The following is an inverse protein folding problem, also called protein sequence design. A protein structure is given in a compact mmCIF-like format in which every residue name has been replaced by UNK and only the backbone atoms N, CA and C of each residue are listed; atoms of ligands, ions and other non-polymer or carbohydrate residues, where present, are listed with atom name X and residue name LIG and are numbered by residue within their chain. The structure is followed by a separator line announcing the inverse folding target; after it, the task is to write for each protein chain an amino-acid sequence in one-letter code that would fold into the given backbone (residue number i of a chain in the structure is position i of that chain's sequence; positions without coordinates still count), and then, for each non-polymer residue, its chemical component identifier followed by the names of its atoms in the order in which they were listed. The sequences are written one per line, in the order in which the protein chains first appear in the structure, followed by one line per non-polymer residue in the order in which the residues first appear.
data_IF_317962280048
#
_entry.id   IF_317962280048
#
_cell.length_a   1.000
_cell.length_b   1.000
_cell.length_c   1.000
_cell.angle_alpha   90.00
_cell.angle_beta   90.00
_cell.angle_gamma   90.00
#
_symmetry.space_group_name_H-M   'P 1'
#
loop_
_entity.id
_entity.type
_entity.pdbx_description
1 polymer ?
#
# COMPACT_ATOMS: atom_id res chain seq x y z
N UNK A 1 -9.57 10.44 14.15
CA UNK A 1 -9.15 8.78 13.66
C UNK A 1 -7.79 8.60 12.76
N UNK A 2 -6.79 7.58 13.74
CA UNK A 2 -5.61 6.98 12.81
C UNK A 2 -6.36 5.52 13.04
N UNK A 3 -5.47 5.62 11.68
CA UNK A 3 -6.02 3.95 11.70
C UNK A 3 -4.19 3.34 11.39
N UNK A 4 -4.27 2.41 11.75
CA UNK A 4 -3.10 1.34 12.53
C UNK A 4 -3.22 0.07 11.80
N UNK A 5 -2.76 -1.01 10.87
CA UNK A 5 -2.99 -2.54 10.81
C UNK A 5 -1.75 -2.93 10.17
N UNK A 6 -1.66 -3.76 9.61
CA UNK A 6 -0.19 -4.61 9.24
C UNK A 6 0.52 -4.84 7.67
N UNK A 7 1.59 -4.34 7.27
CA UNK A 7 2.06 -4.11 5.58
C UNK A 7 1.73 -5.07 4.62
N UNK A 8 2.72 -4.77 3.70
CA UNK A 8 2.72 -5.24 2.74
C UNK A 8 0.99 -6.32 1.82
N UNK A 9 -0.01 -6.20 2.66
CA UNK A 9 -0.97 -6.43 1.98
C UNK A 9 -1.74 -5.46 1.43
N UNK A 10 -2.74 -5.78 0.36
CA UNK A 10 -3.41 -4.72 -0.61
C UNK A 10 -4.31 -5.03 -1.49
N UNK A 11 -5.36 -4.13 -1.62
CA UNK A 11 -6.39 -4.11 -2.68
C UNK A 11 -6.36 -3.42 -3.30
N UNK A 12 -6.89 -3.64 -4.92
CA UNK A 12 -7.03 -2.66 -6.23
C UNK A 12 -8.25 -2.90 -6.21
N UNK A 13 -8.63 -1.11 -6.63
CA UNK A 13 -9.81 -0.58 -7.18
C UNK A 13 -9.93 -0.25 -8.19
N UNK A 14 -11.01 -0.19 -8.65
CA UNK A 14 -11.36 0.25 -10.33
C UNK A 14 -11.42 1.98 -10.39
N UNK A 15 -12.12 1.81 -11.84
CA UNK A 15 -12.10 3.68 -11.94
C UNK A 15 -13.27 4.62 -11.24
N UNK A 16 -13.99 3.58 -10.87
CA UNK A 16 -15.32 3.79 -10.36
C UNK A 16 -15.25 4.10 -8.95
N UNK A 17 -13.95 3.24 -8.34
CA UNK A 17 -13.56 3.47 -6.67
C UNK A 17 -14.43 1.93 -6.05
N UNK A 18 -14.43 1.26 -6.66
CA UNK A 18 -14.87 -0.39 -5.87
C UNK A 18 -13.56 -1.16 -6.26
N UNK A 19 -13.83 -1.51 -4.74
CA UNK A 19 -12.66 -2.57 -4.74
C UNK A 19 -12.93 -4.33 -5.52
N UNK A 20 -11.82 -4.74 -6.61
CA UNK A 20 -12.41 -5.59 -7.88
C UNK A 20 -12.38 -6.73 -6.94
N UNK A 21 -11.26 -7.01 -5.89
CA UNK A 21 -11.88 -8.60 -5.07
C UNK A 21 -10.69 -8.05 -4.12
N UNK A 22 -11.66 -8.63 -3.01
CA UNK A 22 -10.77 -8.48 -1.48
C UNK A 22 -9.33 -8.36 -1.73
N UNK A 23 -8.81 -8.04 -0.42
CA UNK A 23 -6.88 -7.73 -0.45
C UNK A 23 -6.32 -9.26 -0.83
N UNK A 24 -5.49 -9.20 -1.02
CA UNK A 24 -4.35 -10.16 -1.72
C UNK A 24 -3.78 -10.11 -0.25
N UNK A 25 -3.51 -11.34 0.61
CA UNK A 25 -2.98 -11.10 2.02
C UNK A 25 -1.36 -11.83 1.22
N UNK A 26 -0.40 -11.39 2.06
CA UNK A 26 0.92 -11.94 2.36
C UNK A 26 1.15 -13.45 2.50
N UNK A 27 -0.06 -14.06 3.01
CA UNK A 27 0.17 -15.75 3.42
C UNK A 27 -0.04 -16.34 1.89
N UNK A 28 -0.56 -15.49 0.73
CA UNK A 28 -0.56 -16.42 -0.45
C UNK A 28 0.21 -16.34 -1.21
N UNK A 29 0.63 -17.93 -1.57
CA UNK A 29 1.77 -18.29 -2.35
C UNK A 29 2.54 -17.72 -3.84
N UNK A 30 1.51 -16.71 -4.50
CA UNK A 30 1.86 -16.02 -5.59
C UNK A 30 3.36 -14.94 -5.24
N UNK A 31 3.42 -14.61 -4.21
CA UNK A 31 4.77 -13.80 -3.80
C UNK A 31 5.69 -14.82 -4.35
N UNK A 32 5.76 -15.85 -3.32
CA UNK A 32 6.47 -17.14 -3.44
C UNK A 32 7.36 -17.09 -4.17
N UNK A 33 6.23 -17.55 -5.74
CA UNK A 33 6.63 -18.15 -6.80
C UNK A 33 7.48 -17.42 -7.67
N UNK A 34 7.25 -15.83 -7.50
CA UNK A 34 7.89 -14.83 -8.15
C UNK A 34 9.34 -14.84 -7.40
N UNK A 35 9.44 -14.50 -6.32
CA UNK A 35 10.48 -14.53 -5.63
C UNK A 35 11.78 -15.47 -5.95
N UNK A 36 11.04 -16.74 -6.25
CA UNK A 36 11.64 -18.28 -6.34
C UNK A 36 12.69 -17.93 -7.87
N UNK A 37 11.76 -17.36 -8.79
CA UNK A 37 12.25 -17.27 -9.73
C UNK A 37 13.46 -15.84 -10.28
N UNK A 38 12.89 -15.16 -9.23
CA UNK A 38 13.68 -14.15 -9.67
C UNK A 38 15.62 -14.43 -8.99
N UNK A 39 15.84 -13.77 -10.36
CA UNK A 39 17.72 -13.88 -9.94
C UNK A 39 18.28 -13.05 -9.28
N UNK A 40 19.60 -13.76 -8.40
CA UNK A 40 19.71 -13.14 -7.26
C UNK A 40 20.20 -11.57 -7.28
N UNK A 41 20.64 -10.99 -9.10
CA UNK A 41 21.00 -9.76 -9.74
C UNK A 41 19.92 -8.77 -9.31
N UNK A 42 18.87 -9.09 -9.45
CA UNK A 42 17.44 -8.70 -9.60
C UNK A 42 17.53 -8.32 -7.93
N UNK A 43 17.24 -9.04 -6.98
CA UNK A 43 16.90 -9.42 -5.48
C UNK A 43 18.26 -8.33 -4.92
N UNK A 44 19.56 -8.00 -5.38
CA UNK A 44 20.66 -7.39 -5.31
C UNK A 44 20.52 -6.10 -5.31
N UNK A 45 19.63 -5.68 -6.65
CA UNK A 45 19.06 -4.71 -7.29
C UNK A 45 18.07 -4.02 -6.55
N UNK A 46 17.30 -4.16 -6.27
CA UNK A 46 15.75 -4.45 -5.51
C UNK A 46 16.35 -4.28 -3.99
N UNK A 47 17.22 -4.64 -3.27
CA UNK A 47 17.63 -4.21 -1.97
C UNK A 47 18.56 -3.06 -1.95
N UNK A 48 19.44 -2.82 -3.23
CA UNK A 48 20.12 -1.53 -3.31
C UNK A 48 19.50 -0.28 -3.44
N UNK A 49 18.24 -0.46 -4.08
CA UNK A 49 17.36 0.77 -4.58
C UNK A 49 16.39 0.93 -3.14
N UNK A 50 15.95 -0.01 -2.69
CA UNK A 50 14.88 0.19 -1.57
C UNK A 50 15.46 -0.13 -0.14
N UNK A 51 16.64 -0.42 0.02
CA UNK A 51 17.30 -0.39 1.29
C UNK A 51 16.06 -1.50 1.88
N UNK A 52 15.15 -2.76 1.18
CA UNK A 52 14.28 -3.36 2.00
C UNK A 52 14.87 -5.25 1.19
N UNK A 53 15.16 -5.88 2.61
CA UNK A 53 15.71 -7.19 1.78
C UNK A 53 14.70 -7.75 1.03
N UNK A 54 14.78 -8.23 -0.01
CA UNK A 54 13.66 -9.17 -0.85
C UNK A 54 13.53 -10.54 0.22
N UNK A 55 11.87 -10.54 0.34
CA UNK A 55 10.98 -11.72 0.65
C UNK A 55 9.81 -11.90 0.15
N UNK A 56 9.56 -13.30 0.15
CA UNK A 56 7.88 -13.54 -0.55
C UNK A 56 7.01 -12.59 0.00
N UNK A 57 7.24 -12.01 0.90
CA UNK A 57 5.79 -11.27 1.47
C UNK A 57 5.95 -10.03 0.91
N UNK A 58 6.46 -9.22 0.14
CA UNK A 58 7.00 -8.04 -0.10
C UNK A 58 5.73 -7.86 -1.16
N UNK A 59 4.76 -6.73 -1.15
CA UNK A 59 3.62 -6.28 -2.02
C UNK A 59 4.60 -6.35 -3.59
N UNK A 60 5.87 -5.70 -3.69
CA UNK A 60 6.53 -6.15 -5.17
C UNK A 60 5.93 -7.09 -5.68
N UNK A 61 6.65 -8.59 -4.83
CA UNK A 61 6.24 -9.88 -5.84
C UNK A 61 4.59 -10.18 -5.48
N UNK A 62 4.06 -10.09 -4.92
CA UNK A 62 2.27 -10.29 -5.21
C UNK A 62 1.82 -9.36 -6.18
N UNK A 63 2.56 -8.26 -6.46
CA UNK A 63 1.78 -7.91 -7.70
C UNK A 63 2.63 -8.18 -8.99
N UNK A 64 3.98 -8.44 -9.39
CA UNK A 64 4.27 -9.14 -10.11
C UNK A 64 3.20 -10.42 -10.82
N UNK A 65 2.99 -11.04 -9.32
CA UNK A 65 2.30 -12.55 -9.81
C UNK A 65 1.36 -12.01 -10.25
N UNK A 66 0.16 -11.12 -9.63
CA UNK A 66 -0.71 -10.66 -9.99
C UNK A 66 -1.05 -10.43 -11.35
N UNK A 67 0.29 -9.79 -11.79
CA UNK A 67 0.17 -9.27 -13.56
C UNK A 67 0.59 -10.46 -14.21
N UNK A 68 0.98 -11.27 -13.91
CA UNK A 68 1.19 -13.07 -14.13
C UNK A 68 0.02 -13.87 -14.75
N UNK A 69 -0.14 -14.02 -13.27
CA UNK A 69 -1.75 -15.20 -13.20
C UNK A 69 -2.79 -14.39 -12.73
N UNK A 70 -3.10 -13.26 -12.93
CA UNK A 70 -4.47 -12.30 -12.92
C UNK A 70 -4.47 -11.06 -14.06
N UNK A 71 -3.87 -11.20 -14.99
CA UNK A 71 -3.64 -10.04 -16.07
C UNK A 71 -5.27 -9.41 -16.07
N UNK A 72 -5.97 -10.14 -16.12
CA UNK A 72 -7.19 -9.56 -16.40
C UNK A 72 -8.48 -8.79 -15.23
N UNK A 73 -7.65 -9.22 -14.23
CA UNK A 73 -7.87 -8.63 -12.81
C UNK A 73 -6.76 -6.80 -12.35
N UNK A 74 -5.57 -7.75 -13.08
CA UNK A 74 -4.64 -6.38 -12.54
C UNK A 74 -5.06 -5.22 -13.52
N UNK A 75 -5.57 -5.41 -14.87
CA UNK A 75 -5.28 -4.10 -16.15
C UNK A 75 -6.70 -3.93 -15.98
N UNK A 76 -7.95 -4.56 -14.92
CA UNK A 76 -8.88 -3.45 -14.00
C UNK A 76 -8.47 -2.76 -13.14
N UNK A 77 -7.60 -2.72 -12.64
CA UNK A 77 -7.20 -2.03 -11.71
C UNK A 77 -6.60 -0.67 -12.05
N UNK A 78 -7.02 0.82 -11.14
CA UNK A 78 -6.74 1.89 -11.28
C UNK A 78 -6.27 2.58 -10.54
N UNK A 79 -6.60 2.01 -9.15
CA UNK A 79 -5.91 2.35 -7.82
C UNK A 79 -5.30 1.38 -7.00
N UNK A 80 -4.10 1.08 -6.59
CA UNK A 80 -3.57 -0.19 -5.22
C UNK A 80 -3.82 0.80 -4.24
N UNK A 81 -4.20 0.39 -3.09
CA UNK A 81 -3.97 1.01 -1.65
C UNK A 81 -4.10 0.08 -0.85
N UNK A 82 -2.94 0.29 0.22
CA UNK A 82 -2.44 -0.69 1.28
C UNK A 82 -3.60 -1.19 2.46
N UNK A 83 -4.12 -1.84 3.20
CA UNK A 83 -4.94 -2.34 4.43
C UNK A 83 -5.02 -0.82 4.96
N UNK A 84 -4.79 -0.13 5.80
CA UNK A 84 -4.85 0.74 6.41
C UNK A 84 -5.63 2.18 5.41
N UNK A 85 -4.70 1.94 4.26
CA UNK A 85 -5.52 3.07 3.16
C UNK A 85 -6.69 2.73 2.72
N UNK A 86 -7.17 1.22 2.54
CA UNK A 86 -8.52 0.76 2.25
C UNK A 86 -9.60 1.45 3.55
N UNK A 87 -9.20 1.44 4.65
CA UNK A 87 -9.93 2.13 5.32
C UNK A 87 -10.25 3.27 5.67
N UNK A 88 -8.90 3.86 5.81
CA UNK A 88 -8.86 5.67 5.29
C UNK A 88 -10.29 5.60 4.03
N UNK A 89 -9.77 5.00 3.24
CA UNK A 89 -10.21 5.63 1.96
C UNK A 89 -12.31 5.09 2.24
N UNK A 90 -12.36 4.19 2.83
CA UNK A 90 -14.21 4.06 3.04
C UNK A 90 -14.68 5.00 4.15
N UNK A 91 -13.80 4.97 4.90
CA UNK A 91 -14.01 6.11 5.91
C UNK A 91 -14.44 7.69 5.54
N UNK A 92 -13.80 7.89 4.38
CA UNK A 92 -13.36 9.48 4.37
C UNK A 92 -13.63 9.78 2.22
N UNK A 93 -13.74 8.56 1.75
CA UNK A 93 -13.70 8.85 -0.42
C UNK A 93 -12.74 9.42 -0.67
N UNK A 94 -11.44 9.36 0.24
CA UNK A 94 -10.00 9.91 -0.27
C UNK A 94 -9.38 8.65 -0.54
N UNK A 95 -8.69 8.38 -1.28
CA UNK A 95 -7.57 8.17 -1.95
C UNK A 95 -5.99 8.30 -1.89
N UNK A 96 -5.54 8.06 -0.64
CA UNK A 96 -3.97 8.09 -0.73
C UNK A 96 -3.33 7.04 0.23
N UNK A 97 -1.77 7.20 -0.27
CA UNK A 97 -1.12 6.13 0.22
C UNK A 97 -0.51 6.30 1.12
N UNK A 98 0.16 5.64 2.29
CA UNK A 98 0.72 5.58 3.39
C UNK A 98 1.95 5.44 3.39
N UNK A 99 2.88 6.26 3.86
CA UNK A 99 3.91 6.70 3.61
C UNK A 99 5.08 5.15 4.36
N UNK A 100 4.56 5.08 5.43
CA UNK A 100 5.07 3.48 5.86
C UNK A 100 4.86 2.33 5.34
N UNK A 101 2.86 2.41 5.23
CA UNK A 101 2.80 1.54 4.21
C UNK A 101 3.52 0.93 2.71
N UNK A 102 3.83 2.17 2.44
CA UNK A 102 4.44 1.88 1.21
C UNK A 102 5.75 1.56 1.43
N UNK A 103 6.60 2.10 2.41
CA UNK A 103 7.33 1.31 2.75
C UNK A 103 7.85 0.02 2.95
N UNK A 104 6.98 -1.00 2.63
CA UNK A 104 6.73 -2.45 3.57
C UNK A 104 6.74 -3.11 2.01
N UNK A 105 6.37 -2.56 0.71
CA UNK A 105 6.04 -2.68 -0.52
C UNK A 105 7.30 -3.07 -1.51
N UNK A 106 8.62 -3.04 -0.73
CA UNK A 106 10.05 -2.89 -1.25
C UNK A 106 10.20 -2.10 -3.13
N UNK A 107 8.93 -0.55 -2.93
CA UNK A 107 8.75 0.19 -4.31
C UNK A 107 9.49 1.27 -4.02
N UNK A 108 9.74 1.83 -2.73
CA UNK A 108 9.92 2.93 -2.18
C UNK A 108 11.79 3.18 -2.43
N UNK A 109 12.42 4.25 -2.99
CA UNK A 109 13.39 4.75 -2.86
C UNK A 109 13.83 5.14 -0.96
N UNK A 110 14.35 4.58 -0.34
CA UNK A 110 14.70 4.71 1.03
C UNK A 110 15.58 6.39 1.23
N UNK A 111 15.93 6.98 0.19
CA UNK A 111 16.44 8.06 0.75
C UNK A 111 15.46 8.90 -0.18
N UNK A 112 15.16 9.08 -1.29
CA UNK A 112 14.19 10.10 -1.38
C UNK A 112 13.13 9.58 -0.53
N UNK A 113 12.26 8.99 0.02
CA UNK A 113 11.09 8.77 0.57
C UNK A 113 10.03 8.27 -0.46
N UNK A 114 10.00 8.23 -1.52
CA UNK A 114 8.95 8.43 -2.72
C UNK A 114 9.22 6.72 -3.49
N UNK A 115 8.06 6.57 -4.02
CA UNK A 115 7.92 5.28 -5.39
C UNK A 115 9.14 5.53 -6.10
N UNK A 116 9.89 4.29 -6.24
CA UNK A 116 10.93 4.45 -6.85
C UNK A 116 10.57 4.19 -8.48
N UNK A 117 11.13 5.05 -9.17
CA UNK A 117 10.87 4.68 -10.72
C UNK A 117 11.63 3.99 -11.33
N UNK A 118 12.79 3.68 -11.37
CA UNK A 118 13.46 2.52 -11.46
C UNK A 118 13.02 1.33 -10.89
N UNK A 119 12.84 1.47 -9.90
CA UNK A 119 12.09 -0.14 -9.07
C UNK A 119 10.90 -0.47 -9.88
N UNK A 120 9.89 0.56 -9.87
CA UNK A 120 8.68 0.22 -11.00
C UNK A 120 8.94 -0.13 -12.13
N UNK A 121 9.62 0.88 -12.92
CA UNK A 121 9.80 0.17 -14.24
C UNK A 121 10.55 -1.17 -14.85
N UNK A 122 11.82 -1.86 -13.83
CA UNK A 122 12.14 -3.08 -13.34
C UNK A 122 11.55 -4.09 -13.54
N UNK A 123 10.00 -3.56 -12.28
CA UNK A 123 9.38 -4.73 -12.25
C UNK A 123 8.01 -4.61 -13.21
N UNK A 124 8.34 -3.61 -14.11
CA UNK A 124 6.93 -3.10 -14.67
C UNK A 124 5.72 -3.21 -14.58
N UNK A 125 5.53 -2.55 -13.17
CA UNK A 125 4.72 -1.64 -12.43
C UNK A 125 3.96 -0.50 -12.69
N UNK A 126 3.46 -0.36 -13.48
CA UNK A 126 2.45 0.99 -13.43
C UNK A 126 2.53 2.07 -12.39
N UNK A 127 3.55 3.19 -12.56
CA UNK A 127 3.38 4.00 -11.13
C UNK A 127 2.66 4.94 -11.36
N UNK A 128 1.45 5.12 -11.64
CA UNK A 128 -0.03 5.74 -11.50
C UNK A 128 -1.39 5.08 -11.35
N UNK A 129 -0.83 3.41 -10.81
CA UNK A 129 -1.12 2.72 -9.99
C UNK A 129 -1.86 3.02 -8.51
N UNK A 130 -0.57 3.73 -8.15
CA UNK A 130 -0.69 4.42 -6.74
C UNK A 130 -1.15 5.54 -6.53
N UNK A 131 -1.81 5.74 -5.45
CA UNK A 131 -2.67 7.14 -5.29
C UNK A 131 -1.26 8.03 -4.73
N UNK A 132 -1.86 9.36 -4.48
CA UNK A 132 -0.86 10.68 -4.30
C UNK A 132 -0.09 9.63 -3.01
N UNK A 133 0.85 10.27 -2.33
CA UNK A 133 1.29 9.76 -1.15
C UNK A 133 0.93 10.88 -0.13
N UNK A 134 0.39 9.89 1.29
CA UNK A 134 0.02 11.00 2.55
C UNK A 134 1.25 11.37 3.19
N UNK A 135 0.94 12.38 3.94
CA UNK A 135 1.87 13.25 4.89
C UNK A 135 0.93 13.15 6.24
N UNK A 136 2.00 12.40 7.24
CA UNK A 136 1.87 12.43 8.06
C UNK A 136 1.19 13.49 9.29
N UNK A 137 0.69 13.47 10.00
CA UNK A 137 -0.24 14.55 10.99
C UNK A 137 -0.69 15.31 9.53
N UNK A 138 -1.77 15.27 8.72
CA UNK A 138 -2.53 16.16 8.39
C UNK A 138 -3.43 15.30 7.76
N UNK A 139 -4.88 15.82 7.38
CA UNK A 139 -6.01 15.16 7.06
C UNK A 139 -5.86 14.60 5.70
N UNK A 140 -6.36 13.25 5.88
CA UNK A 140 -6.52 12.76 4.35
C UNK A 140 -8.39 13.41 3.84
N UNK A 141 -8.84 13.53 4.70
CA UNK A 141 -10.41 13.91 4.53
C UNK A 141 -11.19 13.62 6.12
N UNK A 142 -12.22 14.07 5.88
CA UNK A 142 -13.36 13.96 7.06
C UNK A 142 -14.56 12.72 6.57
N UNK A 143 -14.74 12.22 8.41
CA UNK A 143 -15.72 10.33 8.15
C UNK A 143 -16.89 11.73 7.50
N UNK A 144 -16.91 10.08 6.72
CA UNK A 144 -18.11 10.33 5.46
C UNK A 144 -19.72 10.56 6.10
N UNK A 145 -20.16 11.23 5.77
CA UNK A 145 -22.02 11.05 6.28
C UNK A 145 -22.89 9.66 7.00
N UNK A 146 -21.93 8.72 5.39
CA UNK A 146 -23.05 7.68 6.14
C UNK A 146 -22.52 6.89 7.38
N UNK A 147 -20.96 7.31 7.71
CA UNK A 147 -20.40 6.32 8.49
C UNK A 147 -20.99 7.03 9.94
N UNK A 148 -20.93 8.65 9.78
CA UNK A 148 -21.39 9.68 10.85
C UNK A 148 -23.11 9.12 11.43
N UNK A 149 -23.91 8.92 10.36
CA UNK A 149 -24.97 8.64 10.64
C UNK A 149 -24.98 7.23 11.08
N UNK A 150 -24.63 6.17 10.46
CA UNK A 150 -24.56 4.73 11.50
C UNK A 150 -24.10 5.18 12.81
N UNK A 151 -23.12 5.61 13.53
CA UNK A 151 -22.38 5.57 14.38
C UNK A 151 -23.44 6.56 15.69
N UNK A 152 -23.91 7.52 14.92
CA UNK A 152 -24.81 8.93 15.48
C UNK A 152 -23.53 9.98 15.95
N UNK A 153 -23.05 9.84 15.41
CA UNK A 153 -22.40 11.21 15.11
C UNK A 153 -22.73 12.52 14.18
N UNK A 154 -22.64 13.31 15.20
CA UNK A 154 -23.18 14.67 14.89
C UNK A 154 -22.49 15.55 14.10
N UNK A 155 -20.87 15.71 14.27
CA UNK A 155 -20.09 16.70 14.64
C UNK A 155 -18.73 16.03 13.50
N UNK A 156 -17.86 17.09 12.92
CA UNK A 156 -17.23 16.60 12.35
C UNK A 156 -16.09 15.92 12.75
N UNK A 157 -15.59 15.04 12.04
CA UNK A 157 -13.88 14.09 12.53
C UNK A 157 -13.31 13.67 11.65
N UNK A 158 -11.55 14.26 11.49
CA UNK A 158 -10.96 14.36 10.31
C UNK A 158 -10.12 12.72 10.72
N UNK A 159 -10.38 12.40 9.43
CA UNK A 159 -9.33 11.37 9.40
C UNK A 159 -7.98 11.20 9.06
N UNK A 160 -6.85 11.32 9.92
CA UNK A 160 -5.43 11.90 9.72
C UNK A 160 -4.37 10.83 9.51
N UNK A 161 -3.65 11.15 8.45
CA UNK A 161 -2.71 9.89 7.88
C UNK A 161 -1.50 10.18 9.20
N UNK A 162 -1.69 8.87 9.46
CA UNK A 162 -0.87 8.14 10.75
C UNK A 162 0.39 7.43 10.07
N UNK A 163 1.65 7.17 10.87
CA UNK A 163 2.08 5.83 10.42
C UNK A 163 0.89 4.62 10.80
N UNK A 164 1.03 4.20 9.68
CA UNK A 164 -0.14 3.26 9.63
C UNK A 164 0.49 1.88 9.34
N UNK A 165 1.45 1.76 9.59
CA UNK A 165 2.29 0.23 9.87
C UNK A 165 2.67 0.26 11.02
N UNK A 166 2.51 -1.17 11.65
CA UNK A 166 2.13 -1.12 13.09
C UNK A 166 3.69 -1.61 13.14
N UNK A 167 4.70 -1.57 12.99
CA UNK A 167 6.16 -1.48 13.32
C UNK A 167 6.82 -0.62 13.56
N UNK A 168 6.48 0.37 12.49
CA UNK A 168 6.87 2.04 12.02
C UNK A 168 5.91 3.06 13.48
N UNK A 169 4.80 1.93 13.68
CA UNK A 169 3.90 2.94 14.79
C UNK A 169 5.02 2.25 16.23
N UNK A 170 5.29 1.39 16.36
CA UNK A 170 6.04 0.96 17.22
C UNK A 170 7.10 1.60 17.38
N UNK A 171 8.41 1.38 16.46
CA UNK A 171 9.38 2.38 16.77
C UNK A 171 9.53 3.51 16.90
N UNK A 172 8.44 4.42 16.35
CA UNK A 172 7.88 6.09 16.82
C UNK A 172 7.58 6.05 18.11
N UNK A 173 6.97 5.06 18.66
CA UNK A 173 6.54 4.96 20.10
C UNK A 173 7.76 4.72 21.63
N UNK A 174 9.15 4.57 20.85
CA UNK A 174 9.78 4.16 21.57
C UNK A 174 10.55 5.90 22.05
N UNK A 175 10.81 5.79 23.27
CA UNK A 175 11.41 7.05 23.76
C UNK A 175 12.62 7.54 23.65
N UNK A 176 12.99 8.87 22.87
CA UNK A 176 14.26 9.09 22.09
C UNK A 176 14.81 9.85 23.72
#
# INVERSE_FOLDING_TARGET
IGICTWGVDFGLFDRQGFMIQNPLSYRNSIGAEVMEQMPDEQRTYLFRQTGILCDKINSVNMIKGMMEKMPSVFSNGHKLLMIPDILNYLFTGCMVNEPSELSTTQLMDAKKRQLSEDVLGEMGIPSGLFAPIGKHGTPIGMLHSGVKEILGISYDVPVICVPSHDTAAAVLAIPA
#
